data_IF_426455956588
#
_entry.id   IF_426455956588
#
_cell.length_a   1.000
_cell.length_b   1.000
_cell.length_c   1.000
_cell.angle_alpha   90.00
_cell.angle_beta   90.00
_cell.angle_gamma   90.00
#
_symmetry.space_group_name_H-M   'P 1'
#
loop_
_entity.id
_entity.type
_entity.pdbx_description
1 polymer ?
#
# COMPACT_ATOMS: atom_id res chain seq x y z
N UNK A 1 25.77 -1.81 -14.06
CA UNK A 1 24.35 -2.90 -14.48
C UNK A 1 23.65 -2.92 -13.05
N UNK A 2 22.36 -1.71 -12.97
CA UNK A 2 21.87 -1.81 -11.72
C UNK A 2 20.63 -3.73 -11.97
N UNK A 3 20.61 -4.77 -11.49
CA UNK A 3 20.49 -5.27 -11.53
C UNK A 3 18.86 -5.64 -11.19
N UNK A 4 17.86 -5.82 -12.46
CA UNK A 4 16.70 -5.91 -12.38
C UNK A 4 15.60 -6.27 -10.92
N UNK A 5 15.93 -5.22 -10.25
CA UNK A 5 15.13 -5.56 -8.65
C UNK A 5 13.47 -5.44 -9.32
N UNK A 6 12.99 -7.01 -8.87
CA UNK A 6 12.06 -7.49 -9.27
C UNK A 6 10.97 -6.42 -8.44
N UNK A 7 10.20 -6.45 -8.63
CA UNK A 7 8.84 -5.41 -7.58
C UNK A 7 8.83 -6.56 -6.57
N UNK A 8 8.57 -8.01 -7.25
CA UNK A 8 8.28 -9.10 -5.49
C UNK A 8 9.15 -8.69 -4.54
N UNK A 9 10.71 -8.32 -4.77
CA UNK A 9 11.68 -8.43 -4.10
C UNK A 9 11.45 -7.04 -3.51
N UNK A 10 11.29 -5.56 -4.12
CA UNK A 10 11.04 -4.61 -3.55
C UNK A 10 9.78 -4.67 -2.80
N UNK A 11 8.50 -5.14 -2.58
CA UNK A 11 7.55 -5.73 -1.98
C UNK A 11 7.71 -6.66 -0.71
N UNK A 12 8.88 -7.64 -1.47
CA UNK A 12 9.12 -8.23 -0.29
C UNK A 12 10.30 -7.45 0.89
N UNK A 13 11.50 -7.07 0.64
CA UNK A 13 12.31 -6.10 1.67
C UNK A 13 11.59 -4.91 2.07
N UNK A 14 10.58 -4.20 1.46
CA UNK A 14 8.96 -5.14 1.96
C UNK A 14 9.32 -4.90 3.51
N UNK A 15 9.39 -6.20 3.85
CA UNK A 15 8.91 -6.88 5.02
C UNK A 15 10.32 -6.29 6.44
N UNK A 16 11.39 -5.83 6.09
CA UNK A 16 12.93 -6.13 6.90
C UNK A 16 13.38 -4.63 7.35
N UNK A 17 12.46 -3.65 7.04
CA UNK A 17 12.44 -2.11 7.15
C UNK A 17 13.58 -1.55 6.32
N UNK A 18 12.67 -0.23 6.05
CA UNK A 18 12.41 0.62 4.54
C UNK A 18 13.20 1.83 4.17
N UNK A 19 14.13 1.99 5.17
CA UNK A 19 14.77 3.47 5.21
C UNK A 19 15.48 3.32 3.54
N UNK A 20 15.97 2.47 3.44
CA UNK A 20 16.99 2.29 2.54
C UNK A 20 16.75 2.16 1.05
N UNK A 21 14.93 2.29 0.79
CA UNK A 21 15.03 1.67 -0.62
C UNK A 21 14.13 2.61 -1.57
N UNK A 22 14.08 3.65 -0.55
CA UNK A 22 13.52 5.12 -1.37
C UNK A 22 14.14 5.94 -2.30
N UNK A 23 15.65 5.92 -1.79
CA UNK A 23 16.59 6.66 -2.56
C UNK A 23 16.96 5.63 -3.95
N UNK A 24 16.98 4.66 -4.02
CA UNK A 24 17.30 3.80 -5.46
C UNK A 24 16.14 3.15 -5.97
N UNK A 25 15.01 3.49 -5.83
CA UNK A 25 13.93 3.04 -6.73
C UNK A 25 13.36 3.55 -7.91
N UNK A 26 13.48 3.65 -9.40
CA UNK A 26 13.18 4.16 -10.17
C UNK A 26 11.86 4.84 -10.41
N UNK A 27 11.94 5.82 -11.12
CA UNK A 27 10.18 6.80 -11.16
C UNK A 27 9.02 6.36 -10.59
N UNK A 28 8.88 4.86 -11.80
CA UNK A 28 7.65 4.10 -11.82
C UNK A 28 7.40 3.37 -10.97
N UNK A 29 8.05 3.66 -9.41
CA UNK A 29 8.17 2.42 -8.88
C UNK A 29 6.56 2.64 -7.69
N UNK A 30 5.97 3.68 -7.72
CA UNK A 30 4.87 4.17 -7.19
C UNK A 30 3.64 3.44 -7.73
N UNK A 31 3.70 2.83 -8.84
CA UNK A 31 2.22 2.16 -9.95
C UNK A 31 2.74 0.96 -10.09
N UNK A 32 3.90 0.13 -9.44
CA UNK A 32 4.30 -1.26 -9.86
C UNK A 32 3.70 -2.21 -8.88
N UNK A 33 3.09 -3.05 -9.30
CA UNK A 33 2.09 -4.02 -8.94
C UNK A 33 3.37 -5.69 -8.32
N UNK A 34 2.90 -6.45 -7.44
CA UNK A 34 3.14 -7.63 -7.02
C UNK A 34 2.79 -8.67 -7.89
N UNK A 35 3.36 -10.04 -7.91
CA UNK A 35 2.56 -10.80 -8.63
C UNK A 35 1.24 -11.40 -7.88
N UNK A 36 0.89 -10.75 -7.25
CA UNK A 36 -0.93 -10.84 -6.34
C UNK A 36 -1.53 -9.78 -6.47
N UNK A 37 -1.13 -8.71 -7.16
CA UNK A 37 -1.42 -7.32 -7.47
C UNK A 37 -1.28 -6.10 -6.53
N UNK A 38 -0.69 -6.04 -5.31
CA UNK A 38 -0.43 -5.69 -4.61
C UNK A 38 0.67 -4.45 -4.89
N UNK A 39 0.62 -3.25 -4.50
CA UNK A 39 1.39 -2.00 -4.29
C UNK A 39 1.80 -2.00 -3.03
N UNK A 40 3.28 -1.22 -3.59
CA UNK A 40 3.68 -0.19 -1.98
C UNK A 40 2.72 -0.22 -0.74
N UNK A 41 2.11 0.99 -1.61
CA UNK A 41 1.01 1.20 -0.62
C UNK A 41 -0.36 0.47 0.13
N UNK A 42 -0.04 -0.68 -0.32
CA UNK A 42 -0.66 -1.84 0.38
C UNK A 42 0.29 -2.34 1.73
N UNK A 43 1.26 -2.74 1.06
CA UNK A 43 2.19 -3.20 2.02
C UNK A 43 2.61 -2.26 3.08
N UNK A 44 2.53 -0.67 2.94
CA UNK A 44 3.48 0.36 3.83
C UNK A 44 1.85 0.68 4.58
N UNK A 45 0.53 0.73 4.31
CA UNK A 45 -0.76 0.75 4.90
C UNK A 45 -1.12 -0.53 6.08
N UNK A 46 -0.44 -1.64 5.63
CA UNK A 46 -0.79 -2.89 6.15
C UNK A 46 0.15 -3.35 7.72
N UNK A 47 1.49 -1.90 7.71
CA UNK A 47 2.45 -2.28 8.48
C UNK A 47 2.40 -1.09 9.07
N UNK A 48 1.30 -0.15 9.07
CA UNK A 48 1.70 1.10 10.01
C UNK A 48 2.81 1.85 9.97
N UNK A 49 3.20 2.48 8.18
CA UNK A 49 4.19 2.74 8.31
C UNK A 49 4.26 4.21 7.15
N UNK A 50 2.98 5.37 8.66
CA UNK A 50 2.72 6.78 7.89
C UNK A 50 3.75 7.42 6.85
N UNK A 51 4.81 7.36 7.31
CA UNK A 51 5.82 8.49 6.32
C UNK A 51 5.96 8.16 5.21
N UNK A 52 5.77 6.15 4.77
CA UNK A 52 5.96 5.85 3.65
C UNK A 52 4.44 5.87 2.92
N UNK A 53 3.28 5.97 3.44
CA UNK A 53 2.35 5.92 2.97
C UNK A 53 2.09 7.69 2.46
N UNK A 54 2.75 8.26 3.46
CA UNK A 54 2.73 10.16 2.71
C UNK A 54 3.61 9.71 1.54
N UNK A 55 5.12 9.54 1.63
CA UNK A 55 5.58 9.60 0.36
C UNK A 55 5.06 8.95 -0.99
N UNK A 56 5.17 7.50 -0.55
CA UNK A 56 4.50 6.76 -1.82
C UNK A 56 2.90 7.45 -2.61
N UNK A 57 2.09 8.20 -2.04
CA UNK A 57 0.87 8.88 -2.47
C UNK A 57 1.82 9.95 -2.88
N UNK A 58 2.87 11.23 -2.46
CA UNK A 58 3.10 12.64 -3.24
C UNK A 58 3.98 11.58 -4.33
N UNK A 59 4.41 10.58 -4.26
CA UNK A 59 5.00 9.82 -5.60
C UNK A 59 4.11 9.43 -6.87
N UNK A 60 3.11 9.74 -6.66
CA UNK A 60 1.76 9.13 -7.61
C UNK A 60 1.24 7.55 -7.55
N UNK A 61 1.24 7.11 -5.94
CA UNK A 61 0.60 5.89 -5.64
C UNK A 61 -0.39 5.93 -5.75
N UNK A 62 -1.27 4.87 -6.47
CA UNK A 62 -2.56 4.88 -6.86
C UNK A 62 -3.54 4.78 -5.52
N UNK A 63 -4.13 5.53 -4.63
CA UNK A 63 -4.72 5.50 -3.24
C UNK A 63 -5.88 4.30 -3.55
N UNK A 64 -6.49 4.22 -4.47
CA UNK A 64 -7.30 3.17 -4.42
C UNK A 64 -7.25 1.91 -5.68
N UNK A 65 -5.77 1.58 -5.55
CA UNK A 65 -5.65 0.38 -5.89
C UNK A 65 -6.24 -1.16 -5.38
N UNK A 66 -6.55 -1.88 -6.52
CA UNK A 66 -6.58 -3.12 -5.60
C UNK A 66 -5.39 -4.15 -6.13
N UNK A 67 -5.71 -4.70 -5.18
CA UNK A 67 -4.47 -5.84 -4.60
C UNK A 67 -4.97 -7.02 -4.56
N UNK A 68 -4.21 -8.04 -3.76
CA UNK A 68 -5.01 -9.72 -3.29
C UNK A 68 -6.66 -9.37 -2.92
N UNK A 69 -7.18 -10.24 -3.38
CA UNK A 69 -8.68 -10.27 -2.98
C UNK A 69 -9.73 -8.90 -3.07
N UNK A 70 -8.87 -7.84 -4.21
CA UNK A 70 -9.57 -7.07 -3.75
C UNK A 70 -9.49 -6.03 -2.69
N UNK A 71 -8.48 -6.29 -2.21
CA UNK A 71 -8.28 -5.38 -1.46
C UNK A 71 -7.72 -3.69 -1.96
N UNK A 72 -8.00 -2.84 -0.98
CA UNK A 72 -7.75 -1.13 -1.39
C UNK A 72 -6.35 -1.60 -0.23
N UNK A 73 -5.46 -0.09 -0.05
CA UNK A 73 -4.92 0.18 0.43
C UNK A 73 -5.41 0.90 1.98
N UNK A 74 -6.62 0.99 2.14
CA UNK A 74 -7.58 1.01 2.90
C UNK A 74 -7.88 0.06 3.68
N UNK A 75 -8.31 -0.97 3.06
CA UNK A 75 -8.43 -2.39 3.59
C UNK A 75 -7.27 -2.71 4.34
N UNK A 76 -6.20 -2.66 3.59
CA UNK A 76 -4.84 -2.91 4.65
C UNK A 76 -4.59 -2.30 5.58
N UNK A 77 -5.08 -0.96 6.21
CA UNK A 77 -4.96 -0.45 6.93
C UNK A 77 -5.66 -0.93 8.25
N UNK A 78 -7.22 -1.05 7.83
CA UNK A 78 -7.95 -1.44 8.89
C UNK A 78 -7.62 -3.02 9.40
N UNK A 79 -7.39 -3.83 8.33
CA UNK A 79 -6.73 -5.38 8.91
C UNK A 79 -5.26 -5.20 9.94
N UNK A 80 -4.54 -4.07 9.30
CA UNK A 80 -3.18 -4.10 10.71
C UNK A 80 -3.99 -2.94 11.93
N UNK A 81 -5.13 -2.81 11.75
CA UNK A 81 -5.04 -1.66 13.28
C UNK A 81 -4.51 -0.44 13.04
N UNK A 82 -4.54 0.28 11.98
CA UNK A 82 -3.87 1.30 11.88
C UNK A 82 -4.65 2.52 11.24
N UNK A 83 -5.42 2.98 12.66
CA UNK A 83 -6.29 3.96 12.56
C UNK A 83 -5.72 5.22 11.75
N UNK A 84 -4.69 5.47 12.39
CA UNK A 84 -4.04 6.65 11.98
C UNK A 84 -3.74 6.84 10.38
N UNK A 85 -3.17 5.79 9.47
CA UNK A 85 -3.05 5.36 8.16
C UNK A 85 -4.60 5.36 7.76
N UNK A 86 -5.55 4.84 7.93
CA UNK A 86 -6.90 4.35 7.55
C UNK A 86 -7.31 5.87 7.42
N UNK A 87 -7.24 7.03 7.98
CA UNK A 87 -7.98 8.38 8.55
C UNK A 87 -7.15 9.30 7.32
N UNK A 88 -5.49 8.66 7.76
CA UNK A 88 -4.82 9.62 6.61
C UNK A 88 -5.24 9.72 4.90
N UNK A 89 -5.20 7.75 4.94
CA UNK A 89 -5.81 7.69 3.65
C UNK A 89 -7.09 8.69 2.98
N UNK A 90 -8.26 8.53 4.11
CA UNK A 90 -9.15 8.65 3.53
C UNK A 90 -9.34 10.58 3.62
N UNK A 91 -8.41 10.82 4.29
CA UNK A 91 -8.22 12.71 3.84
C UNK A 91 -7.77 12.95 2.57
N UNK A 92 -6.63 11.84 2.05
CA UNK A 92 -6.26 11.66 1.10
C UNK A 92 -7.04 11.50 -0.33
N UNK A 93 -8.31 11.32 -0.21
CA UNK A 93 -9.60 10.25 -0.97
C UNK A 93 -9.72 9.03 -1.48
N UNK A 94 -9.21 8.49 -0.82
CA UNK A 94 -9.31 6.62 -0.51
C UNK A 94 -11.07 6.76 -0.71
N UNK A 95 -11.49 5.72 -1.66
CA UNK A 95 -12.87 5.87 -1.38
C UNK A 95 -13.39 4.47 -0.45
N UNK A 96 -13.86 4.85 1.20
CA UNK A 96 -14.15 4.14 1.57
C UNK A 96 -15.57 2.81 1.18
N UNK A 97 -16.42 3.07 0.04
CA UNK A 97 -17.34 2.48 -0.30
C UNK A 97 -16.72 1.54 -0.90
N UNK A 98 -15.51 1.21 -1.28
CA UNK A 98 -14.89 0.09 -1.82
C UNK A 98 -15.06 -1.26 -1.13
N UNK A 99 -15.15 -2.27 -2.08
CA UNK A 99 -15.49 -2.97 -1.67
C UNK A 99 -14.32 -4.20 -1.90
N UNK A 100 -13.88 -5.42 -1.19
CA UNK A 100 -13.18 -6.18 -1.23
C UNK A 100 -13.86 -7.44 -2.38
N UNK A 101 -13.48 -8.65 -2.38
CA UNK A 101 -14.03 -9.71 -2.90
C UNK A 101 -15.03 -10.66 -2.26
N UNK A 102 -15.16 -10.51 -1.12
CA UNK A 102 -16.15 -10.73 -0.47
C UNK A 102 -17.49 -10.06 -0.03
N UNK A 103 -17.28 -8.75 -0.82
CA UNK A 103 -18.00 -7.54 -0.66
C UNK A 103 -18.03 -6.78 0.99
N UNK A 104 -17.30 -6.98 1.40
CA UNK A 104 -16.35 -6.48 2.60
C UNK A 104 -16.23 -4.86 2.62
N UNK A 105 -16.86 -3.61 3.19
CA UNK A 105 -16.09 -2.42 3.08
C UNK A 105 -15.00 -2.46 4.12
N UNK A 106 -13.76 -1.73 3.88
CA UNK A 106 -12.68 -1.67 4.90
C UNK A 106 -13.11 -1.43 6.66
N UNK A 107 -14.10 -0.97 7.02
CA UNK A 107 -14.55 -0.35 7.98
C UNK A 107 -14.79 -1.86 8.94
N UNK A 108 -14.98 -2.51 8.21
CA UNK A 108 -15.28 -3.58 8.91
C UNK A 108 -14.47 -4.95 9.33
N UNK A 109 -13.37 -4.27 9.35
CA UNK A 109 -12.01 -5.12 9.55
C UNK A 109 -11.67 -4.24 10.63
N UNK A 110 -12.21 -3.25 11.85
CA UNK A 110 -11.79 -2.89 12.76
C UNK A 110 -12.35 -3.71 14.03
N UNK A 111 -11.62 -4.08 14.58
CA UNK A 111 -11.85 -4.73 16.09
C UNK A 111 -12.91 -4.00 16.98
#
# INVERSE_FOLDING_TARGET
MISNINIDQLIEIGRTGYQIIFDNLPDSFALAKSARGDTLLHVASSRGFISEVNYLLQNGAQINAHGEFLFTPLHCAAIGNHEEIYQFLLLNGADESLVDCYGLTADTYFD
#
